data_IF_163202237261
#
_entry.id   IF_163202237261
#
_cell.length_a   1.000
_cell.length_b   1.000
_cell.length_c   1.000
_cell.angle_alpha   90.00
_cell.angle_beta   90.00
_cell.angle_gamma   90.00
#
_symmetry.space_group_name_H-M   'P 1'
#
loop_
_entity.id
_entity.type
_entity.pdbx_description
1 polymer ?
#
# COMPACT_ATOMS: atom_id res chain seq x y z
N UNK A 1 -24.89 37.87 -13.05
CA UNK A 1 -25.12 36.53 -12.98
C UNK A 1 -23.64 35.42 -12.83
N UNK A 2 -23.74 34.56 -12.41
CA UNK A 2 -22.75 33.18 -12.45
C UNK A 2 -23.51 32.46 -13.62
N UNK A 3 -22.86 32.20 -15.05
CA UNK A 3 -23.67 30.80 -15.39
C UNK A 3 -23.63 29.93 -15.07
N UNK A 4 -24.95 28.92 -15.42
CA UNK A 4 -25.11 27.63 -14.91
C UNK A 4 -24.12 26.93 -15.56
N UNK A 5 -23.69 26.91 -16.78
CA UNK A 5 -23.48 25.88 -17.20
C UNK A 5 -22.68 26.97 -18.78
N UNK A 6 -21.42 26.01 -19.09
CA UNK A 6 -20.18 27.30 -20.44
C UNK A 6 -19.79 26.08 -21.11
N UNK A 7 -20.87 25.52 -21.81
CA UNK A 7 -20.03 24.15 -22.78
C UNK A 7 -19.28 24.46 -24.32
N UNK A 8 -18.31 23.58 -24.74
CA UNK A 8 -17.88 23.94 -25.94
C UNK A 8 -17.71 22.47 -26.49
N UNK A 9 -18.65 22.57 -27.23
CA UNK A 9 -19.09 21.51 -27.99
C UNK A 9 -18.78 21.05 -29.49
N UNK A 10 -18.23 20.00 -29.98
CA UNK A 10 -18.29 19.96 -31.68
C UNK A 10 -18.70 18.59 -32.11
N UNK A 11 -20.04 18.33 -33.04
CA UNK A 11 -20.29 17.01 -33.22
C UNK A 11 -20.48 17.43 -35.05
N UNK A 12 -20.33 15.63 -35.73
CA UNK A 12 -19.96 15.99 -37.00
C UNK A 12 -18.93 16.36 -37.07
N UNK A 13 -18.49 17.17 -38.59
CA UNK A 13 -17.22 17.61 -38.42
C UNK A 13 -16.89 18.73 -38.35
N UNK A 14 -17.82 19.19 -36.96
CA UNK A 14 -17.69 20.65 -36.30
C UNK A 14 -16.35 20.67 -35.33
N UNK A 15 -15.69 22.05 -35.67
CA UNK A 15 -14.84 22.35 -35.20
C UNK A 15 -14.54 23.62 -34.42
N UNK A 16 -14.55 23.49 -32.86
CA UNK A 16 -14.05 24.19 -31.99
C UNK A 16 -12.88 24.75 -31.96
N UNK A 17 -12.56 26.10 -32.19
CA UNK A 17 -10.69 26.35 -32.02
C UNK A 17 -10.83 27.45 -31.52
N UNK A 18 -9.70 27.47 -30.47
CA UNK A 18 -8.68 29.10 -30.08
C UNK A 18 -9.68 29.49 -29.17
N UNK A 19 -10.56 29.25 -28.48
CA UNK A 19 -11.19 30.04 -27.38
C UNK A 19 -10.17 30.41 -26.36
N UNK A 20 -11.03 31.43 -25.52
CA UNK A 20 -10.26 31.45 -24.07
C UNK A 20 -11.53 31.38 -23.01
N UNK A 21 -11.29 30.82 -22.30
CA UNK A 21 -12.30 31.20 -20.92
C UNK A 21 -11.24 31.66 -19.82
N UNK A 22 -11.69 32.96 -19.49
CA UNK A 22 -10.97 33.65 -18.36
C UNK A 22 -12.44 34.96 -17.61
N UNK A 23 -12.04 34.15 -16.30
CA UNK A 23 -12.89 35.04 -15.04
C UNK A 23 -14.11 35.22 -15.62
N UNK A 24 -14.74 33.78 -15.53
CA UNK A 24 -15.79 33.36 -15.58
C UNK A 24 -16.40 32.72 -14.57
N UNK A 25 -17.13 32.67 -14.03
CA UNK A 25 -17.50 32.11 -12.77
C UNK A 25 -18.93 31.12 -12.86
N UNK A 26 -18.48 29.65 -13.31
CA UNK A 26 -20.22 28.71 -14.05
C UNK A 26 -20.12 27.72 -13.29
N UNK A 27 -20.89 27.08 -12.94
CA UNK A 27 -21.67 25.80 -11.84
C UNK A 27 -20.51 24.73 -12.88
N UNK A 28 -20.86 24.84 -14.17
CA UNK A 28 -20.17 23.50 -14.81
C UNK A 28 -19.59 24.41 -16.00
N UNK A 29 -18.08 23.56 -16.61
CA UNK A 29 -17.19 23.97 -17.83
C UNK A 29 -17.20 22.80 -18.54
N UNK A 30 -17.47 22.38 -19.42
CA UNK A 30 -16.96 21.50 -20.70
C UNK A 30 -16.63 21.50 -21.67
N UNK A 31 -15.83 20.72 -22.59
CA UNK A 31 -15.30 20.48 -23.83
C UNK A 31 -15.63 19.12 -24.21
N UNK A 32 -16.27 19.38 -25.43
CA UNK A 32 -17.07 18.08 -25.89
C UNK A 32 -17.06 17.64 -27.17
N UNK A 33 -16.77 16.68 -27.97
CA UNK A 33 -16.40 16.23 -29.34
C UNK A 33 -17.14 14.98 -29.35
N UNK A 34 -17.65 14.90 -30.39
CA UNK A 34 -18.99 13.81 -30.78
C UNK A 34 -18.84 13.52 -32.29
N UNK A 35 -18.87 12.10 -32.79
CA UNK A 35 -18.76 11.67 -34.22
C UNK A 35 -16.84 12.41 -34.68
N UNK A 36 -16.69 12.90 -35.68
CA UNK A 36 -15.37 13.41 -36.06
C UNK A 36 -15.06 14.76 -35.47
N UNK A 37 -15.83 15.48 -34.57
CA UNK A 37 -15.53 17.08 -33.92
C UNK A 37 -14.55 17.13 -33.36
N UNK A 38 -13.78 18.14 -33.35
CA UNK A 38 -12.79 18.87 -33.32
C UNK A 38 -12.82 20.00 -32.25
N UNK A 39 -12.67 19.52 -30.64
CA UNK A 39 -12.17 20.54 -30.15
C UNK A 39 -10.70 20.90 -29.26
N UNK A 40 -10.24 22.33 -30.29
CA UNK A 40 -8.70 22.48 -29.98
C UNK A 40 -8.42 23.59 -29.57
N UNK A 41 -6.97 23.89 -28.99
CA UNK A 41 -6.21 24.90 -28.53
C UNK A 41 -6.80 26.24 -27.27
N UNK A 42 -8.07 25.52 -26.58
CA UNK A 42 -8.33 26.13 -25.69
C UNK A 42 -8.23 26.19 -24.69
N UNK A 43 -7.57 27.49 -23.85
CA UNK A 43 -7.34 28.04 -22.77
C UNK A 43 -8.27 28.21 -21.51
N UNK A 44 -8.74 27.55 -20.38
CA UNK A 44 -9.25 28.28 -19.22
C UNK A 44 -8.38 28.42 -18.30
N UNK A 45 -8.65 29.97 -17.53
CA UNK A 45 -7.67 30.69 -16.95
C UNK A 45 -8.34 31.58 -15.68
N UNK A 46 -8.51 31.66 -14.36
CA UNK A 46 -9.07 32.22 -13.42
C UNK A 46 -10.87 31.36 -13.34
N UNK A 47 -10.79 30.32 -13.70
CA UNK A 47 -12.79 29.67 -13.47
C UNK A 47 -12.55 29.10 -12.47
N UNK A 48 -13.51 29.31 -11.05
CA UNK A 48 -13.96 28.85 -10.36
C UNK A 48 -15.08 27.83 -10.66
N UNK A 49 -15.50 26.47 -10.92
CA UNK A 49 -16.67 25.59 -11.21
C UNK A 49 -16.82 24.68 -10.19
N UNK A 50 -18.07 24.00 -9.78
CA UNK A 50 -17.99 22.69 -9.22
C UNK A 50 -17.76 21.63 -10.09
N UNK A 51 -17.98 21.26 -10.96
CA UNK A 51 -18.14 20.20 -12.34
C UNK A 51 -16.28 21.20 -13.60
N UNK A 52 -15.42 20.61 -13.90
CA UNK A 52 -14.76 20.42 -15.05
C UNK A 52 -14.69 19.40 -16.07
N UNK A 53 -15.37 19.02 -17.23
CA UNK A 53 -15.01 18.38 -18.00
C UNK A 53 -14.29 18.09 -19.50
N UNK A 54 -13.72 17.26 -19.71
CA UNK A 54 -12.81 17.14 -21.33
C UNK A 54 -13.50 15.59 -21.85
N UNK A 55 -14.21 15.60 -22.65
CA UNK A 55 -15.05 14.36 -23.27
C UNK A 55 -14.80 14.07 -24.78
N UNK A 56 -14.29 13.35 -24.85
CA UNK A 56 -14.17 12.66 -26.32
C UNK A 56 -15.00 11.46 -26.68
N UNK A 57 -16.47 11.45 -27.83
CA UNK A 57 -16.97 9.87 -28.19
C UNK A 57 -17.26 9.92 -29.39
N UNK A 58 -16.86 8.66 -29.86
CA UNK A 58 -16.55 8.25 -31.26
C UNK A 58 -15.34 8.82 -31.34
N UNK A 59 -14.98 9.30 -32.77
CA UNK A 59 -14.03 9.75 -33.25
C UNK A 59 -13.57 11.30 -32.70
N UNK A 60 -14.36 11.56 -31.93
CA UNK A 60 -14.10 13.09 -31.33
C UNK A 60 -12.42 13.25 -31.01
N UNK A 61 -12.28 14.53 -30.87
CA UNK A 61 -10.86 15.16 -30.51
C UNK A 61 -10.81 16.35 -29.45
N UNK A 62 -10.65 16.30 -28.78
CA UNK A 62 -10.75 16.70 -27.62
C UNK A 62 -8.74 17.32 -27.28
N UNK A 63 -8.06 18.75 -27.83
CA UNK A 63 -6.69 18.70 -27.79
C UNK A 63 -5.99 19.55 -27.53
N UNK A 64 -5.25 19.89 -27.14
CA UNK A 64 -4.25 20.68 -26.52
C UNK A 64 -4.66 21.95 -25.73
N UNK A 65 -5.44 21.21 -24.96
CA UNK A 65 -6.21 22.41 -23.24
C UNK A 65 -5.19 22.66 -22.68
N UNK A 66 -5.62 23.76 -22.16
CA UNK A 66 -4.87 24.24 -21.21
C UNK A 66 -5.52 24.75 -19.78
N UNK A 67 -5.61 24.40 -18.69
CA UNK A 67 -6.28 25.27 -17.85
C UNK A 67 -4.90 25.54 -16.76
N UNK A 68 -5.37 26.70 -15.75
CA UNK A 68 -4.65 27.39 -15.39
C UNK A 68 -5.53 28.25 -13.62
N UNK A 69 -5.53 28.05 -12.68
CA UNK A 69 -5.39 28.44 -11.61
C UNK A 69 -7.29 28.00 -11.44
N UNK A 70 -8.06 27.10 -11.62
CA UNK A 70 -8.87 26.61 -11.40
C UNK A 70 -9.60 25.68 -10.49
N UNK A 71 -10.56 26.33 -9.16
CA UNK A 71 -10.72 25.71 -8.20
C UNK A 71 -11.68 24.82 -8.51
N UNK A 72 -12.46 23.39 -8.25
CA UNK A 72 -12.86 22.81 -8.92
C UNK A 72 -13.88 22.02 -7.80
N UNK A 73 -15.04 21.29 -7.90
CA UNK A 73 -15.24 19.80 -6.97
C UNK A 73 -14.54 18.64 -7.85
N UNK A 74 -14.96 18.77 -9.01
CA UNK A 74 -14.46 17.62 -9.95
C UNK A 74 -13.80 18.23 -11.02
N UNK A 75 -13.12 17.30 -11.88
CA UNK A 75 -12.00 17.69 -13.00
C UNK A 75 -11.98 16.40 -14.03
N UNK A 76 -12.31 15.78 -14.93
CA UNK A 76 -12.33 15.21 -15.60
C UNK A 76 -11.97 14.88 -16.81
N UNK A 77 -11.05 14.00 -17.48
CA UNK A 77 -11.24 13.51 -18.51
C UNK A 77 -11.23 12.34 -19.60
N UNK A 78 -12.05 12.23 -20.31
CA UNK A 78 -12.88 10.85 -20.42
C UNK A 78 -12.76 10.52 -21.95
N UNK A 79 -12.33 9.49 -22.19
CA UNK A 79 -12.54 9.02 -23.66
C UNK A 79 -13.52 7.70 -24.02
N UNK A 80 -14.38 7.71 -24.91
CA UNK A 80 -15.26 6.36 -25.00
C UNK A 80 -15.54 6.33 -27.04
N UNK A 81 -15.56 5.32 -27.30
CA UNK A 81 -14.94 4.52 -28.86
C UNK A 81 -13.85 5.01 -28.99
N UNK A 82 -13.55 5.61 -29.92
CA UNK A 82 -12.34 6.25 -30.92
C UNK A 82 -12.02 7.34 -29.94
N UNK A 83 -12.41 7.91 -29.02
CA UNK A 83 -12.33 9.31 -28.95
C UNK A 83 -11.16 9.66 -28.21
N UNK A 84 -10.35 10.85 -28.88
CA UNK A 84 -8.84 11.40 -28.02
C UNK A 84 -9.19 12.56 -27.44
N UNK A 85 -8.77 12.22 -25.96
CA UNK A 85 -8.53 13.41 -24.94
C UNK A 85 -6.78 13.21 -25.04
N UNK A 86 -5.55 14.39 -25.50
CA UNK A 86 -4.50 14.77 -25.95
C UNK A 86 -3.98 16.04 -25.51
N UNK A 87 -3.10 16.04 -24.81
CA UNK A 87 -2.17 17.08 -24.64
C UNK A 87 -2.57 18.15 -24.03
N UNK A 88 -3.35 17.82 -22.69
CA UNK A 88 -3.85 18.69 -21.58
C UNK A 88 -2.82 18.70 -20.92
N UNK A 89 -3.07 20.20 -20.61
CA UNK A 89 -1.88 20.80 -19.20
C UNK A 89 -2.62 21.53 -18.47
N UNK A 90 -3.12 21.27 -16.83
CA UNK A 90 -2.96 21.33 -15.89
C UNK A 90 -2.07 22.18 -14.85
N UNK A 91 -2.86 23.31 -14.37
CA UNK A 91 -1.45 23.99 -12.96
C UNK A 91 -2.14 25.15 -12.48
N UNK A 92 -1.64 24.41 -10.67
CA UNK A 92 -2.11 25.40 -9.79
C UNK A 92 -4.51 25.08 -9.42
N UNK A 93 -4.51 23.74 -9.56
CA UNK A 93 -6.21 23.26 -9.88
C UNK A 93 -6.30 22.55 -8.32
N UNK A 94 -6.58 23.03 -7.21
CA UNK A 94 -7.47 22.26 -6.30
C UNK A 94 -8.67 21.70 -6.10
N UNK A 95 -8.90 20.49 -6.16
CA UNK A 95 -10.25 19.79 -6.39
C UNK A 95 -10.24 18.52 -5.61
N UNK A 96 -11.48 18.19 -5.52
CA UNK A 96 -11.74 16.86 -4.42
C UNK A 96 -11.32 16.02 -5.30
N UNK A 97 -11.79 15.86 -6.72
CA UNK A 97 -11.62 14.58 -7.51
C UNK A 97 -10.87 15.01 -8.68
N UNK A 98 -10.22 14.34 -9.09
CA UNK A 98 -9.35 14.12 -10.39
C UNK A 98 -9.10 13.01 -11.00
N UNK A 99 -9.85 12.80 -12.56
CA UNK A 99 -10.11 11.33 -13.10
C UNK A 99 -9.41 11.73 -14.61
N UNK A 100 -8.84 10.24 -14.99
CA UNK A 100 -8.86 10.23 -16.20
C UNK A 100 -9.27 8.85 -16.69
N UNK A 101 -10.13 8.73 -17.61
CA UNK A 101 -10.48 7.41 -17.94
C UNK A 101 -11.03 7.23 -19.49
N UNK A 102 -10.58 5.96 -19.59
CA UNK A 102 -10.84 5.66 -21.29
C UNK A 102 -11.84 4.64 -21.41
N UNK A 103 -12.96 4.54 -22.03
CA UNK A 103 -13.74 3.36 -22.32
C UNK A 103 -13.44 2.43 -23.87
N UNK A 104 -13.30 1.67 -24.58
CA UNK A 104 -13.80 1.23 -25.95
C UNK A 104 -12.44 1.23 -26.63
N UNK A 105 -12.06 1.78 -27.59
CA UNK A 105 -10.94 2.05 -27.92
C UNK A 105 -10.21 3.66 -27.61
N UNK A 106 -10.69 4.05 -26.59
CA UNK A 106 -10.66 5.59 -26.35
C UNK A 106 -9.40 5.88 -25.26
N UNK A 107 -8.73 6.89 -25.85
CA UNK A 107 -7.32 7.24 -26.06
C UNK A 107 -7.28 8.58 -24.88
N UNK A 108 -6.62 8.41 -23.47
CA UNK A 108 -6.20 9.90 -22.97
C UNK A 108 -4.77 9.72 -22.93
N UNK A 109 -4.64 10.28 -23.76
CA UNK A 109 -2.58 10.34 -23.42
C UNK A 109 -2.41 11.70 -23.09
N UNK A 110 -1.20 11.91 -22.74
CA UNK A 110 0.12 12.97 -22.86
C UNK A 110 -0.34 13.95 -21.56
N UNK A 111 -0.99 13.11 -20.36
CA UNK A 111 -1.08 14.54 -19.72
C UNK A 111 -0.09 15.11 -18.54
N UNK A 112 -0.18 16.57 -18.26
CA UNK A 112 0.63 16.79 -17.30
C UNK A 112 0.37 17.95 -16.58
N UNK A 113 -0.10 17.28 -15.68
CA UNK A 113 -0.66 18.16 -14.19
C UNK A 113 0.59 18.40 -13.09
N UNK A 114 0.37 19.34 -12.59
CA UNK A 114 1.10 20.38 -12.28
C UNK A 114 0.70 21.26 -10.39
N UNK A 115 0.93 20.76 -8.86
CA UNK A 115 0.00 22.02 -8.37
C UNK A 115 -1.04 21.41 -8.21
N UNK A 116 -1.68 20.22 -7.84
CA UNK A 116 -3.05 19.57 -7.60
C UNK A 116 -2.98 19.10 -6.84
N UNK A 117 -3.66 19.64 -5.76
CA UNK A 117 -3.92 18.74 -4.28
C UNK A 117 -5.21 18.37 -4.61
N UNK A 118 -5.75 17.16 -4.29
CA UNK A 118 -7.41 16.78 -4.13
C UNK A 118 -7.31 15.43 -3.38
N UNK A 119 -8.59 15.11 -2.81
CA UNK A 119 -8.64 14.25 -1.75
C UNK A 119 -8.74 13.14 -2.92
N UNK A 120 -9.09 13.18 -4.10
CA UNK A 120 -8.76 11.38 -5.09
C UNK A 120 -8.58 11.68 -6.24
N UNK A 121 -7.41 10.92 -7.12
CA UNK A 121 -7.04 11.15 -8.00
C UNK A 121 -6.69 9.41 -8.69
N UNK A 122 -7.55 9.72 -9.78
CA UNK A 122 -7.47 8.44 -10.87
C UNK A 122 -7.42 8.19 -12.22
N UNK A 123 -6.71 6.61 -12.42
CA UNK A 123 -6.52 6.65 -14.08
C UNK A 123 -7.11 5.47 -14.30
N UNK A 124 -8.36 5.34 -15.08
CA UNK A 124 -9.09 4.05 -15.46
C UNK A 124 -8.79 3.37 -16.74
N UNK A 125 -8.75 2.21 -17.24
CA UNK A 125 -8.81 1.86 -18.56
C UNK A 125 -9.83 0.62 -18.54
N UNK A 126 -10.67 0.25 -18.99
CA UNK A 126 -11.94 -0.38 -19.68
C UNK A 126 -11.99 -1.09 -21.07
N UNK A 127 -12.25 -1.82 -21.37
CA UNK A 127 -11.76 -2.29 -22.82
C UNK A 127 -10.95 -2.09 -23.13
N UNK A 128 -10.18 -1.82 -24.71
CA UNK A 128 -9.37 -1.38 -25.65
C UNK A 128 -8.61 -0.17 -24.48
N UNK A 129 -9.80 0.46 -23.93
CA UNK A 129 -8.91 1.98 -23.15
C UNK A 129 -7.74 1.86 -22.87
N UNK A 130 -7.71 3.26 -23.56
CA UNK A 130 -5.43 3.76 -23.43
C UNK A 130 -5.38 4.63 -22.63
N UNK A 131 -4.55 4.82 -21.11
CA UNK A 131 -4.50 5.94 -20.21
C UNK A 131 -3.21 6.10 -20.31
N UNK A 132 -2.19 7.04 -21.03
CA UNK A 132 -0.97 6.78 -21.24
C UNK A 132 -0.57 8.02 -21.24
N UNK A 133 1.10 8.38 -20.76
CA UNK A 133 1.86 9.19 -20.76
C UNK A 133 1.66 10.44 -19.72
N UNK A 134 0.80 9.73 -18.57
CA UNK A 134 0.88 11.06 -17.63
C UNK A 134 1.83 11.40 -17.13
N UNK A 135 2.36 12.71 -16.40
CA UNK A 135 3.31 13.40 -15.59
C UNK A 135 2.43 14.18 -14.63
N UNK A 136 2.42 13.74 -13.24
CA UNK A 136 2.25 14.55 -12.61
C UNK A 136 3.43 15.23 -11.51
N UNK A 137 2.98 16.36 -11.04
CA UNK A 137 4.29 16.74 -10.07
C UNK A 137 3.77 17.75 -8.78
N UNK A 138 3.78 17.28 -8.06
CA UNK A 138 3.48 18.22 -6.27
C UNK A 138 1.67 17.52 -5.58
N UNK A 139 1.35 16.79 -5.89
CA UNK A 139 -0.16 16.38 -5.65
C UNK A 139 0.27 15.84 -4.55
N UNK A 140 -0.47 16.29 -3.57
CA UNK A 140 -0.70 15.61 -2.58
C UNK A 140 -2.58 15.61 -2.60
N UNK A 141 -2.68 13.49 -2.17
CA UNK A 141 -3.85 13.63 -2.35
C UNK A 141 -4.23 12.59 -1.30
N UNK A 142 -5.46 11.87 -0.54
CA UNK A 142 -5.87 10.80 0.22
C UNK A 142 -5.26 9.26 -0.95
N UNK A 143 -6.30 9.80 -2.03
CA UNK A 143 -6.19 7.83 -2.78
C UNK A 143 -5.75 8.13 -3.99
N UNK A 144 -4.60 7.97 -4.41
CA UNK A 144 -4.23 7.82 -5.71
C UNK A 144 -3.97 6.14 -6.66
N UNK A 145 -4.85 6.39 -7.32
CA UNK A 145 -5.43 4.71 -8.09
C UNK A 145 -5.01 4.97 -9.51
N UNK A 146 -4.31 4.12 -9.86
CA UNK A 146 -3.92 3.28 -11.61
C UNK A 146 -5.00 1.99 -11.64
N UNK A 147 -6.01 1.68 -12.26
CA UNK A 147 -6.92 0.76 -12.09
C UNK A 147 -7.37 0.36 -13.80
N UNK A 148 -6.82 -1.05 -14.50
CA UNK A 148 -7.44 -1.64 -15.95
C UNK A 148 -8.09 -2.82 -15.49
N UNK A 149 -9.11 -2.81 -16.53
CA UNK A 149 -9.94 -3.83 -16.83
C UNK A 149 -10.31 -4.24 -18.24
N UNK A 150 -10.48 -5.41 -18.73
CA UNK A 150 -10.71 -5.98 -20.16
C UNK A 150 -8.89 -6.21 -20.49
N UNK A 151 -9.13 -5.52 -21.83
CA UNK A 151 -7.77 -5.03 -22.45
C UNK A 151 -6.93 -4.03 -22.01
N UNK A 152 -7.51 -3.05 -21.30
CA UNK A 152 -7.40 -1.83 -20.51
C UNK A 152 -6.02 -1.18 -20.11
N UNK A 153 -5.01 -0.39 -20.68
CA UNK A 153 -3.88 -0.18 -20.80
C UNK A 153 -3.81 1.01 -20.14
N UNK A 154 -3.15 1.23 -19.02
CA UNK A 154 -2.95 2.46 -17.86
C UNK A 154 -1.31 1.91 -18.20
N UNK A 155 -0.52 3.28 -18.61
CA UNK A 155 0.71 3.25 -18.64
C UNK A 155 1.42 4.51 -19.07
N UNK A 156 2.70 4.00 -18.96
CA UNK A 156 4.01 5.09 -18.83
C UNK A 156 3.70 6.11 -17.43
N UNK A 157 3.55 6.40 -16.59
CA UNK A 157 2.76 7.00 -15.57
C UNK A 157 4.48 7.53 -14.83
N UNK A 158 4.80 8.83 -14.51
CA UNK A 158 5.49 9.20 -13.74
C UNK A 158 5.00 10.60 -13.05
N UNK A 159 4.89 10.03 -11.38
CA UNK A 159 4.94 10.92 -10.73
C UNK A 159 5.98 11.34 -9.31
N UNK A 160 6.08 12.77 -9.05
CA UNK A 160 7.25 12.78 -8.25
C UNK A 160 6.31 13.68 -7.42
N UNK A 161 6.46 13.78 -5.82
CA UNK A 161 6.25 14.53 -4.85
C UNK A 161 4.57 14.14 -4.51
N UNK A 162 4.40 13.11 -4.35
CA UNK A 162 2.98 12.39 -3.82
C UNK A 162 2.88 11.87 -2.66
N UNK A 163 2.76 13.46 -1.76
CA UNK A 163 2.24 13.11 -0.43
C UNK A 163 0.42 12.01 -0.26
N UNK A 164 0.34 10.37 0.20
CA UNK A 164 -1.39 10.70 -0.04
C UNK A 164 -1.71 9.56 0.79
N UNK A 165 -2.57 9.32 1.49
CA UNK A 165 -2.30 7.67 2.77
C UNK A 165 -2.81 6.58 1.34
N UNK A 166 -3.16 6.41 0.22
CA UNK A 166 -3.12 5.57 -0.20
C UNK A 166 -3.00 5.20 -1.49
N UNK A 167 -2.10 4.26 -2.62
CA UNK A 167 -1.53 4.13 -3.25
C UNK A 167 -1.61 2.94 -3.88
N UNK A 168 -2.63 2.64 -4.93
CA UNK A 168 -3.05 1.42 -5.82
C UNK A 168 -2.35 1.18 -7.24
N UNK A 169 -1.83 0.40 -7.45
CA UNK A 169 -2.22 -0.17 -8.74
C UNK A 169 -3.07 -1.71 -8.86
N UNK A 170 -3.70 -1.66 -9.64
CA UNK A 170 -5.21 -2.81 -9.91
C UNK A 170 -5.14 -3.26 -11.94
N UNK A 171 -4.88 -4.58 -11.80
CA UNK A 171 -5.26 -5.06 -13.09
C UNK A 171 -5.91 -6.03 -13.10
N UNK A 172 -7.59 -5.97 -13.51
CA UNK A 172 -8.31 -7.35 -13.91
C UNK A 172 -8.56 -7.40 -15.51
N UNK A 173 -9.04 -9.09 -15.50
CA UNK A 173 -9.26 -9.53 -16.96
C UNK A 173 -7.63 -9.26 -17.29
N UNK A 174 -7.57 -9.37 -18.86
CA UNK A 174 -6.28 -8.99 -19.54
C UNK A 174 -5.78 -7.22 -19.06
N UNK A 175 -6.19 -6.69 -18.01
CA UNK A 175 -5.87 -5.33 -18.12
C UNK A 175 -4.21 -5.26 -17.72
N UNK A 176 -3.67 -4.00 -18.47
CA UNK A 176 -2.29 -3.65 -18.37
C UNK A 176 -1.54 -2.42 -17.56
N UNK A 177 -1.46 -2.52 -16.56
CA UNK A 177 -0.85 -1.32 -15.53
C UNK A 177 0.60 -1.09 -15.39
N UNK A 178 1.18 -0.77 -16.26
CA UNK A 178 2.84 -0.64 -16.62
C UNK A 178 3.65 0.42 -16.66
N UNK A 179 5.26 -0.19 -16.79
CA UNK A 179 5.65 1.43 -16.53
C UNK A 179 5.72 2.37 -15.77
N UNK A 180 4.98 2.18 -14.36
CA UNK A 180 4.50 3.64 -13.50
C UNK A 180 6.25 3.93 -12.79
N UNK A 181 6.21 4.96 -12.89
CA UNK A 181 7.71 5.62 -12.14
C UNK A 181 7.27 6.50 -10.93
N UNK A 182 7.36 6.37 -9.99
CA UNK A 182 7.23 7.35 -8.36
C UNK A 182 8.41 7.60 -7.94
N UNK A 183 8.40 8.95 -6.98
CA UNK A 183 9.39 9.45 -6.66
C UNK A 183 9.05 10.47 -5.92
N UNK A 184 9.49 9.91 -4.08
CA UNK A 184 8.87 10.70 -3.00
C UNK A 184 7.73 10.71 -2.91
N UNK A 185 7.04 9.34 -2.26
CA UNK A 185 6.24 9.06 -1.97
C UNK A 185 5.71 8.46 -0.36
N UNK A 186 5.54 9.11 0.53
CA UNK A 186 5.59 8.83 1.60
C UNK A 186 3.75 8.52 1.57
N UNK A 187 3.14 7.13 1.99
CA UNK A 187 1.92 6.75 2.12
C UNK A 187 1.64 6.30 3.09
N UNK A 188 0.15 5.78 3.97
CA UNK A 188 -0.02 4.51 4.60
C UNK A 188 0.10 3.38 4.16
N UNK A 189 -0.67 2.66 3.17
CA UNK A 189 -0.71 1.85 2.41
C UNK A 189 -0.18 2.03 0.83
N UNK A 190 0.34 0.90 0.34
CA UNK A 190 0.86 1.21 -1.00
C UNK A 190 0.49 -0.46 -1.79
N UNK A 191 -0.34 -0.91 -2.70
CA UNK A 191 -0.85 -1.86 -3.04
C UNK A 191 -0.59 -2.19 -4.58
N UNK A 192 -0.19 -3.27 -5.09
CA UNK A 192 -0.10 -3.83 -6.58
C UNK A 192 -1.02 -5.02 -6.50
N UNK A 193 -2.07 -5.42 -7.13
CA UNK A 193 -2.84 -6.73 -7.07
C UNK A 193 -3.08 -6.60 -8.43
N UNK A 194 -3.00 -8.04 -8.81
CA UNK A 194 -3.62 -8.87 -10.68
C UNK A 194 -4.71 -9.54 -9.62
N UNK A 195 -5.42 -9.68 -10.92
CA UNK A 195 -6.76 -10.65 -10.79
C UNK A 195 -6.76 -11.01 -12.20
N UNK A 196 -7.43 -12.47 -12.45
CA UNK A 196 -7.36 -12.83 -13.78
C UNK A 196 -6.07 -12.89 -14.50
N UNK A 197 -6.09 -12.97 -16.00
CA UNK A 197 -5.08 -12.22 -17.02
C UNK A 197 -4.28 -10.71 -16.43
N UNK A 198 -4.22 -9.97 -15.22
CA UNK A 198 -4.42 -8.77 -15.24
C UNK A 198 -2.63 -8.69 -14.99
N UNK A 199 -1.68 -7.67 -15.32
CA UNK A 199 -0.26 -7.38 -15.53
C UNK A 199 -0.26 -6.30 -15.25
N UNK A 200 0.37 -6.19 -13.65
CA UNK A 200 0.95 -5.05 -13.22
C UNK A 200 2.60 -5.17 -12.79
N UNK A 201 3.11 -4.81 -13.81
CA UNK A 201 4.31 -4.75 -14.09
C UNK A 201 5.57 -3.31 -14.63
N UNK A 202 6.51 -3.86 -14.11
CA UNK A 202 7.87 -2.85 -14.31
C UNK A 202 7.40 -1.52 -13.30
N UNK A 203 7.22 -2.04 -12.44
CA UNK A 203 6.96 -0.38 -11.01
C UNK A 203 8.45 -0.02 -10.56
N UNK A 204 8.65 0.70 -10.49
CA UNK A 204 9.86 1.84 -9.78
C UNK A 204 9.38 2.56 -8.81
N UNK A 205 9.64 2.59 -7.88
CA UNK A 205 9.25 3.59 -6.63
C UNK A 205 10.58 3.84 -5.84
N UNK A 206 11.12 4.74 -5.38
CA UNK A 206 12.00 5.55 -5.06
C UNK A 206 11.74 6.75 -3.67
N UNK A 207 12.28 6.59 -2.23
CA UNK A 207 11.79 6.98 -1.17
C UNK A 207 10.57 6.94 -1.06
N UNK A 208 9.60 5.68 -0.33
CA UNK A 208 8.83 5.27 -0.48
C UNK A 208 8.45 5.04 0.99
N UNK A 209 8.03 5.62 2.18
CA UNK A 209 8.09 5.56 3.70
C UNK A 209 6.44 5.25 3.34
N UNK A 210 5.84 3.64 3.90
CA UNK A 210 4.32 3.43 4.03
C UNK A 210 4.42 2.25 4.78
N UNK A 211 3.39 2.82 6.04
CA UNK A 211 3.48 1.51 6.88
C UNK A 211 2.93 -0.02 6.49
N UNK A 212 2.49 -0.09 5.42
CA UNK A 212 1.81 -1.37 4.60
C UNK A 212 2.48 -1.36 2.78
N UNK A 213 3.16 -2.68 2.64
CA UNK A 213 3.15 -2.94 1.18
C UNK A 213 3.05 -4.02 0.77
N UNK A 214 2.13 -4.36 -0.09
CA UNK A 214 1.77 -5.35 -0.51
C UNK A 214 1.51 -5.66 -2.29
N UNK A 215 2.06 -6.79 -2.47
CA UNK A 215 2.52 -7.19 -3.84
C UNK A 215 1.02 -8.52 -4.14
N UNK A 216 0.03 -8.42 -4.42
CA UNK A 216 -1.06 -9.87 -4.45
C UNK A 216 -1.48 -10.08 -5.95
N UNK A 217 -1.22 -11.71 -5.98
CA UNK A 217 -1.91 -12.29 -7.51
C UNK A 217 -2.69 -13.52 -7.36
N UNK A 218 -3.52 -13.05 -7.96
CA UNK A 218 -4.89 -13.88 -7.90
C UNK A 218 -5.32 -14.71 -9.54
N UNK A 219 -5.74 -16.31 -9.69
CA UNK A 219 -5.73 -16.18 -10.82
C UNK A 219 -4.87 -16.21 -11.77
N UNK A 220 -4.98 -16.32 -13.32
CA UNK A 220 -3.37 -15.86 -13.55
C UNK A 220 -3.08 -14.81 -13.38
N UNK A 221 -2.89 -14.16 -12.73
CA UNK A 221 -2.41 -12.24 -12.09
C UNK A 221 -0.82 -12.53 -12.30
N UNK A 222 -0.32 -11.46 -12.89
CA UNK A 222 0.80 -11.14 -12.82
C UNK A 222 1.64 -10.07 -12.54
N UNK A 223 2.04 -9.82 -10.67
CA UNK A 223 2.67 -8.70 -10.45
C UNK A 223 4.34 -8.80 -10.61
N UNK A 224 5.00 -8.30 -11.59
CA UNK A 224 6.26 -8.52 -11.85
C UNK A 224 6.97 -7.50 -11.69
N UNK A 225 8.63 -7.72 -11.60
CA UNK A 225 9.45 -6.47 -12.12
C UNK A 225 9.57 -5.29 -11.29
N UNK A 226 8.99 -5.68 -10.06
CA UNK A 226 9.14 -4.43 -9.28
C UNK A 226 10.40 -3.91 -8.57
N UNK A 227 10.82 -2.68 -8.84
CA UNK A 227 11.93 -2.33 -7.84
C UNK A 227 12.16 -0.93 -7.30
N UNK A 228 11.58 -1.79 -5.58
CA UNK A 228 12.21 -0.52 -4.88
C UNK A 228 13.16 0.11 -3.57
N UNK A 229 13.34 1.30 -3.77
CA UNK A 229 14.64 1.50 -3.24
C UNK A 229 14.25 2.46 -1.76
N UNK A 230 14.98 2.47 -0.75
CA UNK A 230 14.17 3.45 0.19
C UNK A 230 12.80 3.04 1.36
N UNK A 231 12.58 2.39 0.85
CA UNK A 231 11.37 1.58 1.88
C UNK A 231 10.89 1.44 3.47
N UNK A 232 11.05 2.14 4.35
CA UNK A 232 10.66 2.20 5.36
C UNK A 232 9.33 1.69 5.72
N UNK A 233 8.97 0.52 6.07
CA UNK A 233 7.40 0.14 6.08
C UNK A 233 7.27 -0.76 7.54
N UNK A 234 5.84 -1.19 7.82
CA UNK A 234 5.66 -1.73 8.85
C UNK A 234 5.25 -2.99 8.92
N UNK A 235 5.05 -3.25 7.48
CA UNK A 235 4.83 -4.95 6.91
C UNK A 235 5.06 -4.84 5.30
N UNK A 236 5.42 -5.41 5.05
CA UNK A 236 5.64 -5.66 3.75
C UNK A 236 5.51 -7.35 3.15
N UNK A 237 4.12 -7.49 2.50
CA UNK A 237 3.68 -8.71 2.18
C UNK A 237 4.04 -9.17 0.34
N UNK A 238 4.01 -10.18 0.08
CA UNK A 238 3.88 -10.73 -1.09
C UNK A 238 2.88 -11.95 -1.34
N UNK A 239 1.84 -12.13 -2.29
CA UNK A 239 0.96 -12.93 -1.72
C UNK A 239 0.52 -13.43 -3.22
N UNK A 240 0.35 -14.90 -3.16
CA UNK A 240 -0.06 -15.20 -4.89
C UNK A 240 -1.05 -16.18 -4.97
N UNK A 241 -2.33 -16.41 -4.94
CA UNK A 241 -3.36 -17.18 -4.84
C UNK A 241 -3.78 -17.66 -6.32
N UNK A 242 -4.05 -19.38 -6.31
CA UNK A 242 -4.18 -19.46 -7.89
C UNK A 242 -3.19 -19.48 -8.55
N UNK A 243 -3.08 -19.74 -9.92
CA UNK A 243 -1.76 -19.50 -10.89
C UNK A 243 -0.91 -18.31 -10.92
N UNK A 244 -1.60 -17.25 -9.85
CA UNK A 244 -0.93 -16.02 -9.51
C UNK A 244 0.90 -16.11 -9.17
N UNK A 245 1.07 -15.30 -10.04
CA UNK A 245 2.80 -14.87 -10.43
C UNK A 245 2.96 -13.48 -9.65
N UNK A 246 4.00 -13.42 -8.66
CA UNK A 246 4.41 -12.61 -7.61
C UNK A 246 6.10 -13.22 -7.69
N UNK A 247 6.57 -12.14 -9.19
CA UNK A 247 8.05 -12.52 -9.20
C UNK A 247 8.96 -11.40 -9.83
N UNK A 248 10.22 -11.59 -9.34
CA UNK A 248 11.29 -10.72 -9.70
C UNK A 248 11.54 -9.28 -9.35
N UNK A 249 11.03 -9.51 -7.63
CA UNK A 249 10.96 -8.20 -6.85
C UNK A 249 12.56 -7.70 -6.42
N UNK A 250 12.43 -6.70 -6.07
CA UNK A 250 13.76 -6.00 -5.72
C UNK A 250 14.19 -4.63 -4.83
N UNK A 251 13.78 -4.86 -3.66
CA UNK A 251 13.76 -4.04 -3.10
C UNK A 251 15.28 -3.84 -2.07
N UNK A 252 15.48 -3.04 -1.82
CA UNK A 252 17.04 -1.85 -1.07
C UNK A 252 16.41 -1.01 0.12
N UNK A 253 17.36 -1.40 1.17
CA UNK A 253 17.23 -0.60 2.17
C UNK A 253 15.64 -0.36 2.79
N UNK A 254 15.14 -1.55 3.75
CA UNK A 254 13.64 -1.89 3.67
C UNK A 254 14.43 -2.03 5.39
N UNK A 255 13.56 -1.19 6.29
CA UNK A 255 13.48 -1.60 7.64
C UNK A 255 12.35 -1.96 7.59
N UNK A 256 11.57 -3.48 8.39
CA UNK A 256 10.09 -3.78 8.11
C UNK A 256 9.89 -4.57 9.84
N UNK A 257 9.03 -3.74 10.02
CA UNK A 257 8.61 -5.15 11.28
C UNK A 257 8.27 -6.39 11.10
N UNK A 258 7.58 -6.61 10.16
CA UNK A 258 6.96 -8.01 9.29
C UNK A 258 7.42 -8.02 8.12
N UNK A 259 8.26 -8.99 7.59
CA UNK A 259 8.06 -8.74 6.16
C UNK A 259 7.41 -10.61 5.50
N UNK A 260 6.47 -10.96 4.86
CA UNK A 260 5.98 -12.20 4.17
C UNK A 260 5.64 -12.45 2.76
N UNK A 261 5.82 -13.60 2.81
CA UNK A 261 5.59 -14.42 1.16
C UNK A 261 4.52 -15.33 1.74
N UNK A 262 3.43 -15.23 0.60
CA UNK A 262 2.52 -16.56 0.96
C UNK A 262 2.14 -16.95 -0.73
N UNK A 263 1.93 -18.31 -1.35
CA UNK A 263 1.75 -18.83 -1.91
C UNK A 263 0.23 -20.18 -1.38
N UNK A 264 -0.64 -19.91 -2.51
CA UNK A 264 -1.91 -20.91 -2.12
C UNK A 264 -1.92 -21.27 -3.26
N UNK A 265 -2.50 -22.63 -3.80
CA UNK A 265 -3.02 -23.16 -4.83
C UNK A 265 -1.25 -23.22 -5.90
N UNK A 266 -1.52 -22.99 -7.44
CA UNK A 266 -0.44 -22.75 -8.20
C UNK A 266 0.42 -21.66 -8.11
N UNK A 267 0.33 -20.84 -6.87
CA UNK A 267 0.60 -19.57 -6.57
C UNK A 267 2.07 -19.09 -7.30
N UNK A 268 2.86 -18.57 -7.37
CA UNK A 268 4.07 -18.77 -7.68
C UNK A 268 5.08 -17.02 -7.29
N UNK A 269 5.78 -17.22 -6.00
CA UNK A 269 6.21 -16.18 -5.66
C UNK A 269 7.92 -15.90 -5.68
N UNK A 270 8.42 -15.84 -6.23
CA UNK A 270 9.83 -16.15 -6.68
C UNK A 270 10.49 -15.06 -7.10
N UNK A 271 11.98 -15.17 -7.17
CA UNK A 271 12.92 -14.70 -7.71
C UNK A 271 12.73 -12.87 -6.69
N UNK A 272 12.43 -13.25 -5.27
CA UNK A 272 13.16 -11.78 -4.42
C UNK A 272 14.34 -12.03 -3.89
N UNK A 273 14.45 -10.22 -4.17
CA UNK A 273 15.82 -10.09 -3.92
C UNK A 273 16.00 -8.51 -2.74
N UNK A 274 15.89 -8.68 -1.33
CA UNK A 274 16.07 -7.66 -0.76
C UNK A 274 17.15 -7.63 -0.52
N UNK A 275 17.80 -6.25 0.15
CA UNK A 275 19.26 -5.72 0.62
C UNK A 275 19.12 -4.94 2.14
N UNK A 276 20.10 -4.73 2.69
CA UNK A 276 19.45 -4.53 4.43
C UNK A 276 17.92 -4.79 4.53
N UNK A 277 17.53 -5.34 5.51
CA UNK A 277 16.68 -5.68 5.63
C UNK A 277 16.59 -6.34 7.53
N UNK A 278 16.80 -4.89 8.36
CA UNK A 278 16.06 -5.14 9.19
C UNK A 278 14.70 -5.58 9.74
N UNK A 279 14.27 -6.88 10.20
CA UNK A 279 12.96 -7.08 10.33
C UNK A 279 12.58 -7.47 11.68
N UNK A 280 11.67 -7.26 12.52
CA UNK A 280 11.30 -8.22 13.81
C UNK A 280 10.70 -9.91 13.12
N UNK A 281 10.20 -10.10 12.67
CA UNK A 281 9.31 -11.13 12.04
C UNK A 281 9.76 -10.95 10.12
N UNK A 282 10.25 -12.15 9.50
CA UNK A 282 10.08 -12.62 8.36
C UNK A 282 9.45 -14.04 8.03
N UNK A 283 8.62 -14.07 6.87
CA UNK A 283 7.98 -15.25 6.69
C UNK A 283 8.15 -16.11 5.50
N UNK A 284 7.53 -17.02 5.26
CA UNK A 284 7.38 -17.77 4.26
C UNK A 284 6.93 -18.70 4.18
N UNK A 285 5.46 -19.09 3.22
CA UNK A 285 4.61 -19.60 3.32
C UNK A 285 4.32 -20.34 1.99
N UNK A 286 3.79 -21.57 1.89
CA UNK A 286 3.44 -22.17 0.66
C UNK A 286 2.37 -22.96 0.75
N UNK A 287 1.38 -23.60 0.31
CA UNK A 287 -0.25 -23.97 0.58
C UNK A 287 -0.37 -24.91 -0.26
N UNK A 288 -1.26 -25.91 -0.83
CA UNK A 288 -1.26 -26.79 -2.08
C UNK A 288 -0.23 -26.95 -3.04
N UNK A 289 -0.20 -26.35 -4.00
CA UNK A 289 0.74 -27.17 -4.90
C UNK A 289 1.66 -25.28 -4.86
N UNK A 290 2.02 -24.32 -3.44
CA UNK A 290 2.32 -23.10 -3.94
C UNK A 290 4.02 -23.53 -3.69
N UNK A 291 4.58 -22.44 -4.58
CA UNK A 291 6.13 -22.18 -4.61
C UNK A 291 6.44 -20.87 -4.36
N UNK A 292 7.73 -20.88 -3.05
CA UNK A 292 8.14 -19.93 -2.63
C UNK A 292 9.18 -20.04 -3.13
N UNK A 293 9.75 -19.39 -3.92
CA UNK A 293 11.50 -19.89 -4.22
C UNK A 293 12.49 -18.57 -5.03
N UNK A 294 13.89 -19.01 -4.68
CA UNK A 294 14.82 -18.49 -5.26
C UNK A 294 14.92 -17.06 -4.45
N UNK A 295 14.62 -16.78 -2.73
CA UNK A 295 14.98 -15.62 -1.94
C UNK A 295 16.38 -15.53 -1.59
N UNK A 296 16.53 -14.30 -1.93
CA UNK A 296 18.12 -13.68 -1.90
C UNK A 296 17.52 -12.43 -0.57
N UNK A 297 18.13 -12.92 1.00
CA UNK A 297 18.06 -11.76 1.59
C UNK A 297 19.68 -11.49 1.83
N UNK A 298 20.12 -10.21 2.12
CA UNK A 298 21.27 -9.32 3.04
C UNK A 298 21.57 -8.73 3.35
N UNK A 299 22.18 -9.09 4.70
CA UNK A 299 22.28 -8.20 6.35
C UNK A 299 20.56 -7.89 6.35
N UNK A 300 20.37 -8.76 7.26
CA UNK A 300 19.29 -9.13 7.73
C UNK A 300 19.22 -9.85 9.06
N UNK A 301 19.39 -8.63 10.01
CA UNK A 301 19.22 -9.13 11.37
C UNK A 301 17.53 -9.11 11.25
N UNK A 302 17.07 -10.28 12.06
CA UNK A 302 15.36 -10.08 12.61
C UNK A 302 15.34 -11.20 13.94
N UNK A 303 14.07 -11.06 14.76
CA UNK A 303 13.58 -11.62 15.82
C UNK A 303 13.17 -12.98 15.36
N UNK A 304 12.30 -12.82 14.67
CA UNK A 304 11.50 -14.09 13.99
C UNK A 304 11.83 -14.53 12.72
N UNK A 305 12.10 -15.63 12.60
CA UNK A 305 11.87 -16.31 11.44
C UNK A 305 11.41 -17.76 10.52
N UNK A 306 9.94 -17.44 9.91
CA UNK A 306 9.48 -18.96 9.75
C UNK A 306 9.40 -19.33 8.09
N UNK A 307 8.99 -20.68 8.73
CA UNK A 307 9.33 -21.56 6.92
C UNK A 307 7.84 -22.42 6.83
N UNK A 308 7.04 -22.02 6.78
CA UNK A 308 5.67 -23.15 6.29
C UNK A 308 5.82 -23.38 5.13
N UNK A 309 5.78 -25.17 5.32
CA UNK A 309 6.13 -25.47 3.84
C UNK A 309 5.66 -27.11 4.12
N UNK A 310 5.04 -27.53 3.03
CA UNK A 310 4.16 -28.51 3.19
C UNK A 310 5.10 -29.85 2.44
N UNK A 311 5.49 -31.06 3.32
CA UNK A 311 6.11 -32.15 2.15
C UNK A 311 5.73 -33.60 2.92
N UNK A 312 5.20 -34.35 2.37
CA UNK A 312 5.42 -36.11 2.33
C UNK A 312 6.41 -36.60 1.74
N UNK A 313 7.61 -35.51 1.19
CA UNK A 313 8.80 -35.73 0.86
C UNK A 313 9.86 -35.79 1.56
N UNK A 314 10.64 -37.20 1.86
CA UNK A 314 11.59 -37.38 2.83
C UNK A 314 13.02 -36.87 2.94
N UNK A 315 13.03 -35.62 2.41
CA UNK A 315 14.35 -34.82 2.70
C UNK A 315 13.78 -33.33 3.14
N UNK A 316 13.78 -32.40 4.11
CA UNK A 316 13.80 -31.08 4.40
C UNK A 316 14.73 -30.19 3.09
N UNK A 317 14.68 -29.09 3.34
CA UNK A 317 15.02 -28.33 2.32
C UNK A 317 16.46 -28.20 2.58
N UNK A 318 17.27 -27.94 0.93
CA UNK A 318 18.44 -27.45 1.19
C UNK A 318 18.69 -25.76 1.77
N UNK A 319 18.40 -26.01 2.78
CA UNK A 319 19.05 -24.67 3.70
C UNK A 319 20.58 -24.31 3.76
N UNK A 320 21.64 -23.93 2.98
CA UNK A 320 23.15 -23.61 3.04
C UNK A 320 23.07 -22.61 4.27
N UNK A 321 23.15 -22.73 5.57
CA UNK A 321 23.02 -21.92 6.47
C UNK A 321 24.27 -21.22 7.12
N UNK A 322 24.94 -20.77 6.55
CA UNK A 322 26.98 -20.47 7.13
C UNK A 322 26.82 -19.73 7.93
N UNK A 323 26.66 -20.09 9.23
CA UNK A 323 27.20 -20.06 10.48
C UNK A 323 25.79 -18.75 11.22
N UNK A 324 25.71 -19.87 12.55
CA UNK A 324 25.09 -19.25 13.64
C UNK A 324 23.51 -18.12 13.61
N UNK A 325 23.30 -18.53 15.09
CA UNK A 325 21.48 -18.69 15.22
C UNK A 325 20.70 -17.41 14.79
N UNK A 326 19.31 -18.41 14.54
CA UNK A 326 17.91 -17.35 14.42
C UNK A 326 17.11 -16.98 15.99
N UNK A 327 16.05 -16.54 16.15
CA UNK A 327 15.13 -16.22 17.13
C UNK A 327 14.11 -17.05 17.51
N UNK A 328 13.28 -17.13 16.08
CA UNK A 328 12.16 -18.24 16.88
C UNK A 328 12.61 -18.93 14.66
N UNK A 329 12.58 -20.41 14.76
CA UNK A 329 12.32 -20.83 13.15
C UNK A 329 11.31 -21.48 13.23
N UNK A 330 10.40 -21.41 13.81
CA UNK A 330 9.08 -22.11 13.36
C UNK A 330 8.89 -23.10 11.64
N UNK A 331 8.71 -24.03 11.67
CA UNK A 331 8.03 -24.60 10.34
C UNK A 331 6.57 -25.28 10.68
N UNK A 332 5.52 -25.47 10.42
CA UNK A 332 4.58 -26.20 9.81
C UNK A 332 4.10 -26.01 8.62
N UNK A 333 3.65 -27.62 8.55
CA UNK A 333 2.86 -28.24 7.20
C UNK A 333 1.67 -29.10 6.84
N UNK A 334 1.37 -28.50 5.88
CA UNK A 334 -0.56 -29.10 5.39
C UNK A 334 -0.77 -29.11 4.02
N UNK A 335 0.09 -30.28 3.71
CA UNK A 335 -0.14 -30.64 1.71
C UNK A 335 1.01 -30.60 1.46
N UNK A 336 1.38 -29.93 -0.16
CA UNK A 336 2.58 -29.96 -1.11
C UNK A 336 3.35 -28.85 -1.26
N UNK A 337 2.95 -28.11 -0.50
CA UNK A 337 3.37 -27.02 -0.58
C UNK A 337 5.24 -26.26 -0.78
N UNK A 338 5.92 -25.60 -1.48
CA UNK A 338 7.05 -26.14 -1.91
C UNK A 338 8.11 -24.24 -1.81
N UNK A 339 8.39 -24.34 -0.33
CA UNK A 339 9.78 -23.33 -0.07
C UNK A 339 10.90 -23.74 -0.42
N UNK A 340 11.87 -23.10 -1.49
CA UNK A 340 13.23 -23.74 -1.81
C UNK A 340 14.20 -22.57 -2.08
N UNK A 341 15.50 -22.82 -2.41
CA UNK A 341 16.39 -21.76 -2.50
C UNK A 341 16.38 -20.70 -2.30
N UNK A 342 16.06 -20.64 -0.30
CA UNK A 342 16.82 -19.60 0.03
C UNK A 342 18.26 -19.07 0.66
N UNK A 343 18.26 -17.98 0.62
CA UNK A 343 19.74 -17.57 0.34
C UNK A 343 19.84 -16.36 1.24
N UNK A 344 19.56 -16.23 3.01
CA UNK A 344 20.66 -15.25 3.77
C UNK A 344 21.70 -15.28 3.79
N UNK A 345 21.87 -13.83 4.26
CA UNK A 345 23.57 -13.66 4.35
C UNK A 345 23.99 -12.50 5.59
N UNK A 346 24.46 -12.52 6.59
CA UNK A 346 24.98 -12.11 7.54
C UNK A 346 24.15 -11.60 8.79
N UNK A 347 23.88 -12.69 10.10
CA UNK A 347 23.12 -12.76 10.80
C UNK A 347 23.77 -11.99 12.55
N UNK A 348 22.77 -11.81 13.04
CA UNK A 348 22.56 -12.01 14.82
C UNK A 348 21.40 -12.17 15.31
N UNK A 349 21.16 -13.21 16.09
CA UNK A 349 19.74 -13.97 16.29
C UNK A 349 19.71 -15.14 17.37
N UNK A 350 18.68 -15.38 17.91
CA UNK A 350 19.16 -15.84 19.39
C UNK A 350 18.23 -17.08 20.04
N UNK A 351 17.17 -17.66 19.57
CA UNK A 351 16.21 -18.46 20.19
C UNK A 351 15.52 -19.51 19.13
N UNK A 352 14.65 -20.23 19.75
CA UNK A 352 14.03 -21.26 18.61
C UNK A 352 13.16 -21.91 19.62
N UNK A 353 11.84 -22.01 18.48
CA UNK A 353 10.94 -22.83 18.87
C UNK A 353 9.85 -23.77 17.73
N UNK A 354 9.24 -25.17 17.47
CA UNK A 354 8.53 -25.73 16.84
C UNK A 354 6.71 -25.87 17.04
N UNK A 355 5.95 -25.14 16.50
CA UNK A 355 4.44 -25.96 16.90
C UNK A 355 4.20 -26.78 15.23
N UNK A 356 3.96 -27.87 15.48
CA UNK A 356 3.10 -28.57 14.92
C UNK A 356 1.28 -28.86 15.59
N UNK A 357 0.50 -28.38 14.65
CA UNK A 357 -1.24 -28.87 14.66
C UNK A 357 -1.18 -30.26 13.91
N UNK A 358 -1.34 -31.07 14.36
CA UNK A 358 -1.82 -32.62 13.52
C UNK A 358 -2.89 -32.64 14.07
N UNK A 359 -3.93 -33.18 13.02
CA UNK A 359 -5.44 -33.11 13.03
C UNK A 359 -5.22 -34.95 13.74
N UNK A 360 -6.13 -34.74 14.43
CA UNK A 360 -5.85 -35.91 15.41
C UNK A 360 -5.99 -37.88 14.93
N UNK A 361 -5.37 -38.39 14.76
CA UNK A 361 -4.64 -39.48 14.68
C UNK A 361 -3.40 -40.11 15.35
N UNK A 362 -3.29 -40.74 16.58
CA UNK A 362 -1.80 -41.47 17.33
C UNK A 362 -1.28 -40.12 18.09
N UNK A 363 -0.75 -40.31 19.16
CA UNK A 363 0.15 -39.65 19.47
C UNK A 363 1.52 -39.36 19.15
N UNK A 364 2.09 -38.40 19.35
CA UNK A 364 3.02 -38.32 18.59
C UNK A 364 4.46 -38.71 19.29
N UNK A 365 5.59 -39.23 19.01
CA UNK A 365 6.79 -40.03 19.92
C UNK A 365 7.47 -38.57 19.52
N UNK A 366 7.85 -38.00 20.97
CA UNK A 366 9.25 -36.83 20.69
C UNK A 366 10.49 -37.32 21.07
N UNK A 367 11.37 -37.72 20.44
CA UNK A 367 12.89 -38.08 20.77
C UNK A 367 13.17 -37.77 21.68
N UNK A 368 13.51 -38.68 22.59
CA UNK A 368 13.80 -38.09 24.38
C UNK A 368 15.62 -37.88 24.36
N UNK A 369 15.67 -37.80 23.32
CA UNK A 369 17.08 -37.80 23.24
C UNK A 369 17.60 -36.01 23.82
N UNK A 370 17.15 -35.39 22.57
CA UNK A 370 17.37 -33.81 23.28
C UNK A 370 17.42 -33.41 24.60
N UNK A 371 16.12 -33.73 25.30
CA UNK A 371 15.46 -33.67 26.90
C UNK A 371 17.24 -33.37 27.79
N UNK A 372 17.71 -35.18 27.21
CA UNK A 372 18.70 -35.93 28.39
C UNK A 372 19.71 -34.88 28.13
N UNK A 373 20.60 -34.52 26.72
CA UNK A 373 21.71 -33.71 26.33
C UNK A 373 21.10 -32.27 27.08
N UNK A 374 20.09 -31.45 27.27
CA UNK A 374 19.75 -30.57 27.92
C UNK A 374 20.13 -30.90 29.73
N UNK A 375 19.46 -31.86 29.94
CA UNK A 375 19.63 -31.95 31.80
C UNK A 375 20.93 -32.70 31.92
N UNK A 376 21.99 -32.71 31.03
CA UNK A 376 22.98 -33.42 31.07
C UNK A 376 24.16 -32.41 31.29
N UNK A 377 23.70 -31.35 30.76
CA UNK A 377 24.83 -30.15 30.40
C UNK A 377 25.93 -29.43 31.65
N UNK A 378 27.01 -29.31 31.55
CA UNK A 378 27.90 -28.83 33.51
C UNK A 378 27.20 -27.84 33.98
N UNK A 379 26.18 -26.89 32.88
CA UNK A 379 25.46 -25.64 33.77
C UNK A 379 24.21 -26.07 34.77
N UNK A 380 24.09 -27.34 34.65
CA UNK A 380 23.17 -28.12 35.54
C UNK A 380 23.32 -29.11 36.29
N UNK A 381 24.63 -29.05 36.19
CA UNK A 381 25.13 -30.14 37.31
C UNK A 381 24.84 -29.50 39.10
N UNK A 382 24.20 -30.79 39.59
CA UNK A 382 23.72 -30.35 40.74
C UNK A 382 22.37 -29.89 40.83
N UNK A 383 21.78 -30.19 39.58
CA UNK A 383 20.10 -29.75 39.36
C UNK A 383 19.63 -31.44 39.49
N UNK A 384 18.64 -32.01 40.61
CA UNK A 384 17.77 -32.63 40.49
C UNK A 384 16.34 -32.32 39.84
N UNK A 385 16.27 -32.70 38.51
CA UNK A 385 15.40 -32.85 37.40
C UNK A 385 14.26 -33.51 37.92
N UNK A 386 14.32 -34.70 38.74
CA UNK A 386 13.01 -35.66 39.20
C UNK A 386 12.34 -34.83 40.78
N UNK A 387 13.28 -34.22 41.18
CA UNK A 387 12.31 -33.56 42.03
C UNK A 387 12.20 -31.90 41.63
N UNK A 388 12.52 -31.51 40.96
CA UNK A 388 12.49 -30.08 40.58
C UNK A 388 11.09 -28.88 40.62
N UNK A 389 9.83 -30.18 40.30
CA UNK A 389 8.49 -29.55 40.62
C UNK A 389 8.38 -29.90 42.33
N UNK A 390 9.17 -30.34 43.18
CA UNK A 390 8.98 -30.37 44.74
C UNK A 390 10.23 -28.97 45.48
N UNK A 391 11.31 -28.91 44.72
CA UNK A 391 11.88 -27.56 45.10
C UNK A 391 11.65 -26.46 45.47
N UNK A 392 11.96 -26.21 46.37
CA UNK A 392 11.99 -24.77 46.53
C UNK A 392 12.41 -23.57 45.67
N UNK A 393 11.53 -22.93 45.40
CA UNK A 393 11.78 -21.86 43.95
C UNK A 393 12.60 -20.74 44.76
N UNK A 394 13.58 -20.35 44.05
CA UNK A 394 14.55 -19.19 44.90
C UNK A 394 14.31 -18.09 44.61
N UNK A 395 12.95 -17.86 44.29
CA UNK A 395 12.41 -16.49 44.73
C UNK A 395 10.72 -16.87 44.41
N UNK A 396 10.05 -16.36 45.64
CA UNK A 396 8.71 -16.43 45.89
C UNK A 396 7.96 -14.79 46.41
N UNK A 397 7.25 -14.54 44.41
CA UNK A 397 7.21 -13.25 44.51
C UNK A 397 5.99 -12.48 45.74
N UNK A 398 6.15 -11.77 46.68
CA UNK A 398 4.96 -11.65 47.72
C UNK A 398 3.63 -10.99 47.10
N UNK A 399 2.96 -12.27 47.18
CA UNK A 399 1.44 -11.56 47.35
C UNK A 399 0.77 -12.02 48.32
N UNK A 400 -0.17 -10.64 48.82
CA UNK A 400 -0.63 -10.62 49.75
C UNK A 400 -2.13 -10.75 50.06
N UNK A 401 -2.62 -11.31 49.05
CA UNK A 401 -3.85 -11.80 48.56
C UNK A 401 -4.25 -12.31 47.13
N UNK A 402 -5.31 -12.98 46.93
CA UNK A 402 -5.73 -13.56 45.70
C UNK A 402 -5.40 -12.58 44.33
N UNK A 403 -6.16 -11.84 44.93
CA UNK A 403 -6.23 -10.25 43.88
C UNK A 403 -5.25 -9.46 44.01
N UNK A 404 -4.39 -9.97 44.32
CA UNK A 404 -3.06 -8.58 44.72
C UNK A 404 -2.41 -9.03 43.09
N UNK A 405 -2.50 -7.02 42.60
CA UNK A 405 -1.97 -6.75 41.67
C UNK A 405 -0.81 -6.19 42.09
N UNK A 406 -0.06 -6.25 42.63
CA UNK A 406 1.38 -6.13 42.62
C UNK A 406 2.58 -5.89 42.38
N UNK A 407 2.07 -6.70 41.67
CA UNK A 407 3.39 -7.77 40.58
C UNK A 407 3.18 -7.66 39.46
N UNK A 408 2.08 -6.58 38.81
CA UNK A 408 1.99 -6.67 37.60
C UNK A 408 2.30 -4.42 37.09
N UNK A 409 1.82 -4.38 36.42
CA UNK A 409 2.07 -2.92 35.95
C UNK A 409 0.49 -2.41 35.99
N UNK A 410 0.18 -1.20 36.86
CA UNK A 410 -0.68 -0.55 36.51
C UNK A 410 -1.45 -0.07 35.04
N UNK A 411 -2.06 -0.03 34.77
CA UNK A 411 -3.29 -0.23 33.38
C UNK A 411 -4.07 1.41 33.97
N UNK A 412 -4.03 2.48 33.46
CA UNK A 412 -5.18 3.08 33.22
C UNK A 412 -6.94 2.45 32.86
N UNK A 413 -7.85 2.73 33.84
CA UNK A 413 -8.72 2.38 33.48
C UNK A 413 -9.35 3.16 32.09
N UNK A 414 -8.88 2.89 31.11
CA UNK A 414 -9.44 3.35 29.87
C UNK A 414 -11.02 2.88 29.62
N UNK A 415 -12.20 3.66 30.01
CA UNK A 415 -13.56 3.62 30.11
C UNK A 415 -14.06 3.25 28.73
N UNK A 416 -14.28 2.17 27.93
CA UNK A 416 -15.35 1.36 27.26
C UNK A 416 -16.13 0.58 27.63
N UNK A 417 -16.02 0.28 28.31
CA UNK A 417 -17.12 -0.89 28.55
C UNK A 417 -18.20 -0.89 29.21
N UNK A 418 -19.50 0.16 28.89
CA UNK A 418 -20.91 -0.03 28.66
C UNK A 418 -21.37 1.09 28.40
N UNK A 419 -22.48 1.06 27.88
CA UNK A 419 -23.56 1.49 27.82
C UNK A 419 -23.85 0.91 25.94
N UNK A 420 -25.58 1.25 25.84
CA UNK A 420 -26.64 0.72 24.43
C UNK A 420 -26.48 1.08 23.77
N UNK A 421 -26.88 0.25 22.34
CA UNK A 421 -27.20 0.99 21.28
C UNK A 421 -28.43 0.56 21.28
N UNK A 422 -29.36 2.10 21.21
CA UNK A 422 -30.39 2.15 20.46
C UNK A 422 -30.70 3.94 20.04
N UNK A 423 -31.57 3.87 19.23
CA UNK A 423 -31.55 5.01 18.29
C UNK A 423 -31.95 6.67 18.12
N UNK A 424 -31.70 7.00 17.34
CA UNK A 424 -32.46 8.52 17.26
C UNK A 424 -32.74 9.97 18.07
N UNK A 425 -31.80 10.82 17.01
CA UNK A 425 -31.79 12.43 17.44
C UNK A 425 -31.77 13.40 18.40
N UNK A 426 -30.97 14.24 18.17
CA UNK A 426 -31.71 15.56 16.67
C UNK A 426 -30.75 16.70 17.09
N UNK A 427 -29.56 17.50 16.64
CA UNK A 427 -28.96 18.32 16.60
C UNK A 427 -28.32 19.03 17.15
N UNK A 428 -27.30 20.13 17.98
CA UNK A 428 -27.84 21.39 16.74
C UNK A 428 -25.78 21.57 17.07
N UNK A 429 -25.42 22.11 15.74
CA UNK A 429 -23.76 22.42 15.75
C UNK A 429 -24.58 24.16 16.40
N UNK A 430 -22.91 25.11 16.39
CA UNK A 430 -21.68 24.68 16.49
C UNK A 430 -21.01 25.83 17.49
N UNK A 431 -19.41 25.69 17.32
CA UNK A 431 -19.27 27.13 17.51
C UNK A 431 -17.65 27.50 18.09
N UNK A 432 -16.67 27.59 18.33
CA UNK A 432 -15.42 28.19 18.81
C UNK A 432 -15.56 30.17 18.48
N UNK A 433 -15.84 30.63 19.27
CA UNK A 433 -15.20 32.25 19.47
C UNK A 433 -14.56 32.14 20.76
N UNK A 434 -13.11 32.56 21.33
CA UNK A 434 -12.60 33.51 21.14
C UNK A 434 -13.08 34.87 22.18
N UNK A 435 -12.61 35.56 23.07
CA UNK A 435 -13.04 36.94 23.31
C UNK A 435 -12.63 37.21 24.76
N UNK A 436 -11.00 37.95 25.13
CA UNK A 436 -11.14 38.78 26.37
C UNK A 436 -12.22 39.34 27.02
N UNK A 437 -11.94 39.53 28.00
CA UNK A 437 -12.27 40.41 29.43
C UNK A 437 -12.06 39.89 30.72
N UNK A 438 -10.84 40.61 31.70
CA UNK A 438 -11.72 41.34 32.75
C UNK A 438 -12.19 40.85 33.82
N UNK A 439 -12.54 41.07 35.09
CA UNK A 439 -11.06 41.51 36.21
C UNK A 439 -11.32 40.60 36.85
N UNK A 440 -10.41 40.72 38.34
CA UNK A 440 -9.71 41.87 39.22
C UNK A 440 -8.19 41.18 39.81
N UNK A 441 -7.28 42.07 40.75
CA UNK A 441 -7.04 42.83 41.90
C UNK A 441 -6.16 41.31 42.36
N UNK A 442 -5.33 40.68 43.09
CA UNK A 442 -3.67 42.18 43.05
C UNK A 442 -3.17 41.10 43.69
N UNK A 443 -1.51 41.95 43.75
CA UNK A 443 -0.58 41.00 44.18
C UNK A 443 0.45 41.40 44.12
N UNK A 444 1.57 42.67 44.62
CA UNK A 444 2.67 43.14 44.49
C UNK A 444 4.02 42.29 45.16
N UNK A 445 4.95 42.42 44.17
CA UNK A 445 6.51 41.91 44.20
C UNK A 445 6.96 41.57 42.73
N UNK A 446 7.79 42.41 42.09
CA UNK A 446 8.98 43.23 42.84
C UNK A 446 10.00 42.86 43.02
N UNK A 447 11.42 42.17 42.02
CA UNK A 447 12.96 43.10 42.20
C UNK A 447 14.03 41.88 41.67
N UNK A 448 14.36 42.77 40.88
CA UNK A 448 15.94 42.60 40.67
C UNK A 448 16.42 40.94 40.54
N UNK A 449 17.01 40.63 38.54
CA UNK A 449 18.38 41.07 38.29
C UNK A 449 18.69 40.92 36.99
N UNK A 450 19.48 41.73 36.23
CA UNK A 450 20.55 42.08 36.05
C UNK A 450 21.38 41.03 36.58
N UNK A 451 22.85 40.31 35.63
CA UNK A 451 22.99 41.56 34.80
C UNK A 451 23.74 40.18 33.38
N UNK A 452 24.00 40.16 32.27
CA UNK A 452 24.30 41.75 31.74
C UNK A 452 23.64 41.48 30.74
#
# INVERSE_FOLDING_TARGET
>A
MPCLVHTHTAHGDGRVTNMRTRRLPCSVHTHTAHGDGRVTNMRTRRLPCSVHTHAAHGDGRVTNMRTRRLPCLVHTHTAHGDGRVTNMRTRRLPCSVHTHAAHGDGRVTNMRTRRLPCSVHTHAAHGDGRVTNMRTRRLPCLVHTHTAHGDGRVTNMRTRRLPCSVHTHTAHGDGRVTNMRTRRLPCSVHTHTAHGDGRVTNMRTRRLPCSVHTHAAHGDGRVTNMRTRRLPCSVHTHTAHGDGRVTNMRTRRLPCSVHTHTAHGDGRVTNMRTRRLPCSVHTHAAHGDGRVTNMRTRRLPCLVHTHTAHEAASKPPHVPLRRLPCSVHTHTAHGDGRVTNMRTRRLPCSVHTHTAHEAASKPPHVPLRRLQEIQSHPFFEGVDWAGLHAQSAPYVPRVDHELDTQNFERFDEDMNMNSPGEAAGAGATPGTLMGTGCALAAGVRSLLCAQV
#
